data_IF_226974757684
#
_entry.id   IF_226974757684
#
_cell.length_a   1.000
_cell.length_b   1.000
_cell.length_c   1.000
_cell.angle_alpha   90.00
_cell.angle_beta   90.00
_cell.angle_gamma   90.00
#
_symmetry.space_group_name_H-M   'P 1'
#
loop_
_entity.id
_entity.type
_entity.pdbx_description
1 polymer ?
#
# COMPACT_ATOMS: atom_id res chain seq x y z
N UNK A 1 -37.80 21.19 -20.06
CA UNK A 1 -37.46 20.02 -20.50
C UNK A 1 -36.23 19.51 -19.96
N UNK A 2 -36.31 18.32 -19.04
CA UNK A 2 -35.70 17.54 -18.16
C UNK A 2 -33.83 17.12 -19.13
N UNK A 3 -32.94 17.80 -17.83
CA UNK A 3 -31.49 17.00 -18.43
C UNK A 3 -31.30 15.98 -17.89
N UNK A 4 -30.80 14.94 -18.62
CA UNK A 4 -30.54 13.80 -18.29
C UNK A 4 -28.64 13.90 -18.15
N UNK A 5 -28.85 12.97 -16.89
CA UNK A 5 -27.42 13.25 -16.36
C UNK A 5 -26.61 11.93 -17.06
N UNK A 6 -25.84 12.19 -17.71
CA UNK A 6 -24.67 11.42 -18.10
C UNK A 6 -24.02 10.32 -16.85
N UNK A 7 -24.35 9.26 -16.52
CA UNK A 7 -23.59 8.82 -15.61
C UNK A 7 -22.10 8.62 -15.87
N UNK A 8 -21.17 9.48 -14.77
CA UNK A 8 -20.30 9.34 -14.54
C UNK A 8 -19.43 7.98 -14.72
N UNK A 9 -18.31 8.52 -16.13
CA UNK A 9 -17.76 7.36 -16.38
C UNK A 9 -17.54 5.90 -15.56
N UNK A 10 -17.97 4.23 -16.24
CA UNK A 10 -17.41 2.94 -15.22
C UNK A 10 -15.69 3.55 -15.04
N UNK A 11 -15.11 3.79 -13.84
CA UNK A 11 -13.76 3.37 -13.19
C UNK A 11 -13.24 1.98 -13.93
N UNK A 12 -12.71 2.07 -14.65
CA UNK A 12 -12.07 0.79 -15.29
C UNK A 12 -11.30 0.16 -14.22
N UNK A 13 -11.49 -0.98 -13.53
CA UNK A 13 -10.47 -1.35 -12.49
C UNK A 13 -9.20 -1.35 -13.13
N UNK A 14 -7.98 -0.82 -12.49
CA UNK A 14 -6.52 -0.81 -12.44
C UNK A 14 -6.22 -2.47 -13.20
N UNK A 15 -6.12 -3.01 -14.26
CA UNK A 15 -5.36 -4.14 -14.36
C UNK A 15 -4.01 -4.32 -13.90
N UNK A 16 -3.26 -4.24 -13.30
CA UNK A 16 -2.13 -4.51 -12.56
C UNK A 16 -1.52 -5.74 -13.35
N UNK A 17 -0.40 -6.25 -13.62
CA UNK A 17 -0.14 -7.23 -13.69
C UNK A 17 0.01 -8.13 -12.13
N UNK A 18 0.03 -9.54 -12.18
CA UNK A 18 0.14 -10.30 -11.53
C UNK A 18 1.32 -10.10 -10.47
N UNK A 19 2.35 -9.95 -10.90
CA UNK A 19 3.60 -9.67 -9.99
C UNK A 19 3.06 -8.62 -9.40
N UNK A 20 2.50 -7.30 -9.98
CA UNK A 20 2.37 -6.29 -8.98
C UNK A 20 1.55 -5.83 -8.38
N UNK A 21 0.24 -6.72 -8.17
CA UNK A 21 -0.93 -7.45 -7.30
C UNK A 21 0.15 -8.14 -6.06
N UNK A 22 0.57 -8.77 -6.27
CA UNK A 22 1.62 -9.86 -5.37
C UNK A 22 2.82 -8.58 -4.50
N UNK A 23 3.40 -7.63 -5.31
CA UNK A 23 4.33 -6.87 -5.02
C UNK A 23 3.67 -6.08 -3.57
N UNK A 24 2.53 -6.04 -4.27
CA UNK A 24 1.34 -4.76 -3.33
C UNK A 24 1.30 -5.40 -2.44
N UNK A 25 0.80 -6.89 -2.19
CA UNK A 25 -0.21 -7.29 -1.30
C UNK A 25 1.29 -7.84 -0.05
N UNK A 26 2.34 -7.83 -0.74
CA UNK A 26 3.93 -8.28 -0.01
C UNK A 26 3.82 -7.11 0.85
N UNK A 27 4.06 -5.89 0.53
CA UNK A 27 4.10 -4.56 0.66
C UNK A 27 3.28 -4.05 2.23
N UNK A 28 1.94 -4.65 1.80
CA UNK A 28 0.69 -4.09 2.90
C UNK A 28 1.08 -5.25 4.20
N UNK A 29 1.37 -6.58 3.76
CA UNK A 29 1.78 -6.98 4.81
C UNK A 29 3.02 -6.60 5.64
N UNK A 30 3.99 -6.51 4.84
CA UNK A 30 5.42 -6.18 5.64
C UNK A 30 4.93 -5.18 6.74
N UNK A 31 3.96 -4.33 5.84
CA UNK A 31 3.19 -2.72 6.82
C UNK A 31 2.95 -3.24 7.83
N UNK A 32 2.04 -4.02 8.37
CA UNK A 32 1.13 -4.85 9.03
C UNK A 32 1.78 -5.37 10.00
N UNK A 33 3.06 -6.31 9.67
CA UNK A 33 4.01 -7.26 10.77
C UNK A 33 5.40 -5.95 11.54
N UNK A 34 5.83 -5.16 10.67
CA UNK A 34 6.73 -4.39 11.03
C UNK A 34 6.10 -2.82 11.62
N UNK A 35 5.48 -3.38 13.08
CA UNK A 35 5.83 -2.07 13.90
C UNK A 35 6.26 -1.11 14.51
N UNK A 36 6.23 -0.20 14.86
CA UNK A 36 6.88 0.61 16.18
C UNK A 36 6.79 0.13 17.35
N UNK A 37 8.00 0.01 18.28
CA UNK A 37 7.60 -0.60 19.54
C UNK A 37 8.76 0.47 20.23
N UNK A 38 8.54 1.53 21.07
CA UNK A 38 9.51 2.12 21.43
C UNK A 38 10.70 2.54 20.89
N UNK A 39 10.11 2.92 19.64
CA UNK A 39 11.25 3.51 18.49
C UNK A 39 11.92 2.61 17.62
N UNK A 40 11.75 0.89 17.93
CA UNK A 40 11.97 0.17 17.42
C UNK A 40 11.47 -0.95 16.73
N UNK A 41 11.57 -1.70 15.21
CA UNK A 41 10.95 -2.60 14.51
C UNK A 41 10.59 -3.46 15.55
N UNK A 42 9.18 -4.60 16.13
CA UNK A 42 8.65 -5.37 16.96
C UNK A 42 9.29 -6.98 16.26
N UNK A 43 9.91 -6.68 14.79
CA UNK A 43 10.10 -8.04 14.42
C UNK A 43 11.63 -7.84 13.75
N UNK A 44 12.41 -6.59 13.65
CA UNK A 44 13.72 -6.56 13.37
C UNK A 44 14.78 -6.31 14.46
N UNK A 45 13.84 -5.89 15.68
CA UNK A 45 15.07 -5.06 16.63
C UNK A 45 15.65 -4.07 16.19
N UNK A 46 15.82 -3.63 14.96
CA UNK A 46 16.25 -2.60 14.42
C UNK A 46 15.38 -0.63 14.63
N UNK A 47 15.89 0.21 14.76
CA UNK A 47 15.47 1.42 15.03
C UNK A 47 14.52 1.79 13.93
N UNK A 48 13.16 2.13 13.79
CA UNK A 48 11.94 2.39 13.33
C UNK A 48 11.91 3.65 12.39
N UNK A 49 11.55 3.84 11.49
CA UNK A 49 11.15 3.08 10.57
C UNK A 49 12.34 2.11 9.95
N UNK A 50 12.09 0.35 10.24
CA UNK A 50 13.15 0.06 9.70
C UNK A 50 13.31 -0.47 8.02
N UNK A 51 14.30 -0.91 7.39
CA UNK A 51 14.62 -1.18 5.85
C UNK A 51 13.00 -1.98 4.95
N UNK A 52 12.36 -2.71 5.84
CA UNK A 52 11.73 -3.39 5.28
C UNK A 52 10.33 -2.47 5.29
N UNK A 53 10.15 -1.97 6.58
CA UNK A 53 9.00 -1.08 6.54
C UNK A 53 8.71 0.36 5.26
N UNK A 54 9.89 0.66 5.52
CA UNK A 54 10.62 1.89 4.59
C UNK A 54 10.41 1.37 2.99
N UNK A 55 10.78 0.10 2.54
CA UNK A 55 10.55 -0.39 1.08
C UNK A 55 9.19 -0.87 1.01
N UNK A 56 8.36 -1.09 1.94
CA UNK A 56 7.06 -1.70 1.56
C UNK A 56 6.07 -0.13 1.87
N UNK A 57 6.60 0.90 2.69
CA UNK A 57 5.97 2.26 2.41
C UNK A 57 6.29 2.89 1.01
N UNK A 58 7.26 2.39 0.32
CA UNK A 58 8.11 3.11 -0.51
C UNK A 58 7.21 2.37 -1.95
N UNK A 59 6.91 0.70 -2.41
CA UNK A 59 5.63 0.08 -2.93
C UNK A 59 4.42 0.83 -2.72
N UNK A 60 4.17 1.13 -2.01
CA UNK A 60 2.38 1.24 -1.36
C UNK A 60 2.24 2.98 -1.91
N UNK A 61 3.03 3.87 -2.02
CA UNK A 61 3.09 5.38 -2.75
C UNK A 61 2.72 6.06 -1.69
N UNK A 62 2.72 5.58 -0.55
CA UNK A 62 2.04 6.43 0.70
C UNK A 62 2.81 7.95 0.99
N UNK A 63 2.50 9.04 0.60
CA UNK A 63 2.95 10.30 0.65
C UNK A 63 4.20 10.70 2.43
#
# INVERSE_FOLDING_TARGET
MSSTATPAGATTPDHFPPEIVTMLATARAEIDRHLNSGGRCVLCGEPFPCTRSRLADLALGAP
#
